data_IF_914335523540
#
_entry.id   IF_914335523540
#
_cell.length_a   1.000
_cell.length_b   1.000
_cell.length_c   1.000
_cell.angle_alpha   90.00
_cell.angle_beta   90.00
_cell.angle_gamma   90.00
#
_symmetry.space_group_name_H-M   'P 1'
#
loop_
_entity.id
_entity.type
_entity.pdbx_description
1 polymer ?
#
# COMPACT_ATOMS: atom_id res chain seq x y z
N UNK A 1 -1.67 3.47 -17.71
CA UNK A 1 -2.76 3.54 -17.09
C UNK A 1 -2.25 4.64 -16.18
N UNK A 2 -2.68 5.90 -15.12
CA UNK A 2 -2.66 7.05 -14.66
C UNK A 2 -3.60 6.77 -13.61
N UNK A 3 -4.04 6.78 -11.94
CA UNK A 3 -4.71 6.91 -11.45
C UNK A 3 -4.29 7.17 -9.98
N UNK A 4 -5.72 8.43 -9.64
CA UNK A 4 -5.51 8.57 -8.16
C UNK A 4 -6.43 8.08 -7.49
N UNK A 5 -5.70 7.48 -6.18
CA UNK A 5 -6.75 7.09 -5.13
C UNK A 5 -6.66 7.71 -4.16
N UNK A 6 -7.93 8.50 -3.60
CA UNK A 6 -8.39 9.31 -2.63
C UNK A 6 -9.15 9.49 -1.69
N UNK A 7 -9.28 10.13 -0.46
CA UNK A 7 -9.88 10.25 0.68
C UNK A 7 -11.24 9.15 0.80
N UNK A 8 -10.68 7.92 0.86
CA UNK A 8 -10.90 6.78 0.76
C UNK A 8 -11.00 6.34 2.67
N UNK A 9 -11.91 5.36 2.94
CA UNK A 9 -11.71 4.52 3.88
C UNK A 9 -11.62 2.89 3.42
N UNK A 10 -10.34 2.68 3.60
CA UNK A 10 -10.51 1.33 3.17
C UNK A 10 -10.55 0.51 5.29
N UNK A 11 -11.12 -0.61 5.23
CA UNK A 11 -11.55 -0.89 6.71
C UNK A 11 -12.33 -2.10 6.60
N UNK A 12 -12.98 -2.36 7.59
CA UNK A 12 -13.69 -4.24 7.89
C UNK A 12 -13.86 -4.98 6.28
N UNK A 13 -13.62 -6.28 6.38
CA UNK A 13 -13.99 -7.10 5.53
C UNK A 13 -12.90 -6.83 4.37
N UNK A 14 -12.56 -5.66 4.57
CA UNK A 14 -11.06 -5.77 3.27
C UNK A 14 -9.91 -7.03 3.58
N UNK A 15 -9.55 -7.53 2.78
CA UNK A 15 -8.18 -8.45 2.49
C UNK A 15 -7.17 -8.00 2.77
N UNK A 16 -6.81 -7.59 1.54
CA UNK A 16 -6.01 -6.99 0.73
C UNK A 16 -6.24 -5.93 -0.24
N UNK A 17 -5.19 -5.70 -1.16
CA UNK A 17 -5.84 -4.69 -2.23
C UNK A 17 -6.31 -3.54 -2.79
N UNK A 18 -5.71 -2.60 -1.52
CA UNK A 18 -6.37 -1.06 -1.62
C UNK A 18 -4.79 0.03 -1.84
N UNK A 19 -4.24 0.54 -3.08
CA UNK A 19 -4.74 -1.14 -4.21
C UNK A 19 -3.72 -1.84 -4.54
N UNK A 20 -4.43 -2.73 -5.67
CA UNK A 20 -2.75 -3.46 -5.82
C UNK A 20 -3.03 -3.62 -7.54
N UNK A 21 -2.16 -3.20 -8.29
CA UNK A 21 -1.46 -1.98 -9.08
C UNK A 21 -0.25 -3.56 -10.20
N UNK A 22 -0.86 -2.93 -11.63
CA UNK A 22 0.49 -3.55 -12.42
C UNK A 22 0.40 -2.64 -13.56
N UNK A 23 2.14 -2.19 -13.89
CA UNK A 23 2.65 -1.31 -14.70
C UNK A 23 1.59 0.13 -14.40
N UNK A 24 2.04 1.39 -14.94
CA UNK A 24 1.93 2.52 -14.50
C UNK A 24 1.68 3.14 -13.58
N UNK A 25 0.64 4.41 -13.17
CA UNK A 25 1.43 5.46 -12.24
C UNK A 25 0.23 5.33 -11.05
N UNK A 26 0.08 5.45 -10.40
CA UNK A 26 -0.32 5.11 -9.05
C UNK A 26 -0.49 6.55 -7.86
N UNK A 27 -0.68 7.18 -7.67
CA UNK A 27 -1.15 8.74 -6.71
C UNK A 27 -2.24 7.85 -5.48
N UNK A 28 -1.80 7.60 -4.40
CA UNK A 28 -2.62 7.10 -3.44
C UNK A 28 -2.27 8.48 -2.15
N UNK A 29 -3.54 9.05 -2.04
CA UNK A 29 -3.16 10.20 -0.99
C UNK A 29 -4.47 10.37 -0.34
N UNK A 30 -4.14 10.76 1.28
CA UNK A 30 -4.81 11.22 1.99
C UNK A 30 -6.33 9.97 2.42
N UNK A 31 -6.07 8.46 2.10
CA UNK A 31 -7.30 7.30 2.42
C UNK A 31 -6.88 7.29 3.82
N UNK A 32 -7.41 6.46 4.37
CA UNK A 32 -7.32 5.72 5.78
C UNK A 32 -7.83 4.39 5.61
N UNK A 33 -6.51 3.36 6.38
CA UNK A 33 -6.51 2.53 6.00
C UNK A 33 -6.64 2.01 7.26
N UNK A 34 -7.20 0.56 7.74
CA UNK A 34 -7.81 0.35 8.85
C UNK A 34 -7.94 -1.28 8.86
N UNK A 35 -7.72 -2.37 9.40
CA UNK A 35 -7.90 -3.94 9.32
C UNK A 35 -7.82 -4.85 8.22
N UNK A 36 -7.03 -4.12 7.80
CA UNK A 36 -6.15 -5.29 6.44
C UNK A 36 -5.66 -6.90 7.16
N UNK A 37 -5.82 -8.00 6.40
CA UNK A 37 -5.43 -8.90 6.93
C UNK A 37 -3.77 -9.52 6.08
N UNK A 38 -3.80 -8.98 5.23
CA UNK A 38 -2.47 -9.42 4.89
C UNK A 38 -1.90 -8.17 4.24
N UNK A 39 -2.38 -6.73 3.37
CA UNK A 39 -1.19 -6.35 2.84
C UNK A 39 -2.33 -5.11 2.90
N UNK A 40 -1.54 -3.67 2.26
CA UNK A 40 -2.81 -2.64 2.02
C UNK A 40 -2.55 -2.59 0.52
N UNK A 41 -1.26 -2.12 0.70
CA UNK A 41 -0.57 -1.43 -0.85
C UNK A 41 0.07 -2.22 -1.15
N UNK A 42 -0.52 -2.89 -2.51
CA UNK A 42 0.45 -4.07 -3.41
C UNK A 42 0.65 -3.62 -5.05
N UNK A 43 1.12 -4.87 -5.41
CA UNK A 43 2.32 -4.90 -6.91
C UNK A 43 2.70 -5.17 -7.40
N UNK A 44 2.32 -5.27 -9.09
CA UNK A 44 3.35 -6.71 -9.77
C UNK A 44 4.24 -5.90 -10.94
N UNK A 45 4.67 -6.58 -11.83
CA UNK A 45 5.03 -5.71 -13.13
C UNK A 45 5.40 -3.66 -12.68
N UNK A 46 6.77 -3.59 -12.25
CA UNK A 46 6.61 -1.95 -11.94
C UNK A 46 5.93 -1.16 -12.16
N UNK A 47 5.01 -1.11 -11.18
CA UNK A 47 4.21 0.23 -10.95
C UNK A 47 4.98 1.04 -10.20
N UNK A 48 4.92 2.25 -10.48
CA UNK A 48 4.94 3.56 -10.06
C UNK A 48 3.65 3.90 -8.71
N UNK A 49 4.62 3.94 -7.19
CA UNK A 49 3.36 4.30 -6.30
C UNK A 49 3.88 5.03 -5.44
N UNK A 50 2.98 6.12 -5.56
CA UNK A 50 2.87 7.67 -4.78
C UNK A 50 2.38 7.57 -3.65
N UNK A 51 2.62 6.97 -2.41
CA UNK A 51 1.80 7.08 -1.50
C UNK A 51 1.72 8.25 -0.40
N UNK A 52 0.74 9.00 -0.42
CA UNK A 52 1.00 10.30 0.91
C UNK A 52 0.04 10.61 1.79
N UNK A 53 0.37 11.57 2.86
CA UNK A 53 -0.38 11.62 3.68
C UNK A 53 -2.08 10.64 4.18
N UNK A 54 -1.87 9.36 3.85
CA UNK A 54 -2.16 8.51 4.31
C UNK A 54 -2.10 7.77 5.70
N UNK A 55 -3.32 7.22 6.50
CA UNK A 55 -3.24 6.92 7.87
C UNK A 55 -3.09 5.13 7.64
N UNK A 56 -2.09 4.75 8.00
CA UNK A 56 -2.30 3.13 8.16
C UNK A 56 -2.43 3.04 9.91
N UNK A 57 -3.77 2.16 10.27
CA UNK A 57 -3.81 1.81 11.36
C UNK A 57 -3.09 0.15 10.95
N UNK A 58 -2.48 -0.64 11.55
CA UNK A 58 -2.24 -1.99 11.58
C UNK A 58 -3.09 -2.70 12.13
N UNK A 59 -3.64 -4.02 11.41
CA UNK A 59 -4.08 -4.73 12.43
C UNK A 59 -3.29 -5.26 13.84
N UNK A 60 -4.18 -6.06 14.75
CA UNK A 60 -2.71 -6.56 15.96
C UNK A 60 -1.98 -7.65 15.19
N UNK A 61 -2.96 -8.52 14.02
CA UNK A 61 -1.82 -9.28 13.59
C UNK A 61 -0.49 -9.12 13.18
N UNK A 62 0.19 -10.16 13.87
CA UNK A 62 1.91 -9.58 13.81
C UNK A 62 2.77 -9.70 12.42
N UNK A 63 1.64 -10.55 11.68
CA UNK A 63 2.75 -10.95 10.28
C UNK A 63 1.63 -9.84 9.25
N UNK A 64 1.13 -9.08 9.43
CA UNK A 64 0.56 -7.86 8.78
C UNK A 64 0.56 -6.25 9.10
N UNK A 65 1.62 -6.44 9.60
CA UNK A 65 2.31 -4.96 9.97
C UNK A 65 3.14 -4.62 8.70
N UNK A 66 3.88 -5.19 7.98
CA UNK A 66 3.97 -4.18 6.83
C UNK A 66 3.11 -3.98 5.74
N UNK A 67 3.04 -2.89 5.43
CA UNK A 67 1.66 -1.94 4.36
C UNK A 67 1.81 -2.58 3.24
N UNK A 68 2.90 -2.70 2.17
CA UNK A 68 3.98 -2.96 1.11
C UNK A 68 3.55 -4.65 0.86
N UNK A 69 3.15 -4.80 -0.23
CA UNK A 69 3.32 -6.29 -1.10
C UNK A 69 3.75 -6.03 -2.19
N UNK A 70 5.28 -6.47 -2.38
CA UNK A 70 6.32 -6.95 -4.04
C UNK A 70 5.47 -8.62 -4.43
N UNK A 71 5.06 -8.62 -5.44
CA UNK A 71 4.42 -9.69 -6.43
C UNK A 71 5.18 -9.99 -7.21
N UNK A 72 5.43 -11.51 -7.78
CA UNK A 72 5.90 -12.15 -9.18
C UNK A 72 7.23 -11.17 -9.34
N UNK A 73 8.21 -10.60 -8.58
CA UNK A 73 9.69 -10.55 -8.67
C UNK A 73 10.18 -10.39 -7.46
N UNK A 74 11.72 -11.02 -7.62
CA UNK A 74 12.42 -10.63 -6.59
C UNK A 74 13.17 -9.64 -5.83
N UNK A 75 13.69 -9.47 -4.81
CA UNK A 75 13.86 -8.30 -4.47
C UNK A 75 14.60 -7.67 -5.74
N UNK A 76 16.10 -8.01 -6.05
CA UNK A 76 16.74 -7.31 -7.05
C UNK A 76 16.26 -6.80 -7.89
N UNK A 77 14.85 -7.22 -8.00
CA UNK A 77 13.87 -6.48 -9.47
C UNK A 77 13.21 -5.89 -8.91
N UNK A 78 12.67 -5.69 -7.61
CA UNK A 78 11.54 -4.84 -7.23
C UNK A 78 11.97 -3.64 -6.15
N UNK A 79 13.28 -3.79 -5.81
CA UNK A 79 13.95 -2.86 -5.18
C UNK A 79 13.96 -1.32 -5.92
N UNK A 80 14.51 -1.79 -7.62
CA UNK A 80 14.28 -0.50 -8.22
C UNK A 80 13.18 0.01 -9.10
N UNK A 81 12.17 -0.46 -8.17
CA UNK A 81 10.53 0.41 -8.83
C UNK A 81 10.43 1.82 -7.41
N UNK A 82 9.56 2.35 -8.18
CA UNK A 82 9.36 3.75 -7.49
C UNK A 82 8.28 3.62 -6.53
N UNK A 83 8.33 3.19 -5.37
CA UNK A 83 7.55 3.14 -4.12
C UNK A 83 8.15 4.35 -3.47
N UNK A 84 7.04 5.33 -3.16
CA UNK A 84 7.54 6.28 -2.30
C UNK A 84 6.45 6.79 -1.07
N UNK A 85 6.77 6.95 0.25
CA UNK A 85 5.83 7.24 0.91
C UNK A 85 6.13 8.84 1.57
N UNK A 86 5.48 9.60 1.84
CA UNK A 86 5.40 10.85 1.98
C UNK A 86 4.34 11.39 3.27
N UNK A 87 5.01 11.28 4.45
CA UNK A 87 3.89 12.20 5.44
C UNK A 87 2.91 11.18 5.73
N UNK A 88 2.85 10.10 5.48
CA UNK A 88 2.22 8.67 5.59
C UNK A 88 2.04 8.85 7.21
N UNK A 89 0.98 8.78 8.30
CA UNK A 89 1.06 8.17 9.51
C UNK A 89 0.86 6.87 9.99
N UNK A 90 1.70 6.36 10.23
CA UNK A 90 1.86 4.93 10.94
C UNK A 90 1.59 4.57 12.44
N UNK A 91 0.39 3.76 12.31
CA UNK A 91 0.23 3.64 13.68
C UNK A 91 0.14 1.89 13.86
N UNK A 92 -0.25 1.87 15.55
CA UNK A 92 0.08 -0.15 15.74
C UNK A 92 1.12 -1.31 14.80
N UNK A 93 2.12 -0.32 14.68
CA UNK A 93 3.82 -0.71 13.63
C UNK A 93 3.51 -0.83 12.62
N UNK A 94 2.16 -0.38 12.20
CA UNK A 94 2.95 0.06 10.41
C UNK A 94 3.90 0.13 10.31
N UNK A 95 4.36 -0.26 8.64
CA UNK A 95 5.94 0.49 7.89
C UNK A 95 5.79 0.06 6.95
#
# INVERSE_FOLDING_TARGET
MQVTVAFNHFGKGLVQRMPRCRWGFLHVVNNDYTHWMMYAIGGSQHPTIISQGNRFLAPPMRFAKEITKRDYATEDVWKHWTWRSEGDLMQNGAF
#
